data_IF_335047118009
#
_entry.id   IF_335047118009
#
_cell.length_a   1.000
_cell.length_b   1.000
_cell.length_c   1.000
_cell.angle_alpha   90.00
_cell.angle_beta   90.00
_cell.angle_gamma   90.00
#
_symmetry.space_group_name_H-M   'P 1'
#
loop_
_entity.id
_entity.type
_entity.pdbx_description
1 polymer ?
#
# COMPACT_ATOMS: atom_id res chain seq x y z
N UNK A 1 66.64 0.69 13.73
CA UNK A 1 66.60 -0.73 12.50
C UNK A 1 66.42 -1.98 13.45
N UNK A 2 65.56 -3.05 12.87
CA UNK A 2 64.43 -2.94 12.12
C UNK A 2 63.20 -3.71 12.95
N UNK A 3 61.75 -3.31 12.44
CA UNK A 3 61.01 -4.31 13.02
C UNK A 3 59.95 -4.82 11.53
N UNK A 4 59.99 -6.36 11.61
CA UNK A 4 59.42 -6.75 10.47
C UNK A 4 59.68 -8.47 11.23
N UNK A 5 58.42 -9.04 11.65
CA UNK A 5 57.21 -9.38 11.53
C UNK A 5 55.96 -10.12 12.19
N UNK A 6 54.77 -9.91 11.72
CA UNK A 6 53.41 -11.18 11.58
C UNK A 6 53.39 -12.15 12.70
N UNK A 7 52.39 -11.75 13.33
CA UNK A 7 50.90 -13.08 13.34
C UNK A 7 49.86 -12.32 13.88
N UNK A 8 49.27 -11.56 13.14
CA UNK A 8 47.83 -11.46 13.95
C UNK A 8 46.76 -11.94 12.64
N UNK A 9 46.15 -13.33 13.06
CA UNK A 9 44.93 -13.80 12.98
C UNK A 9 44.24 -12.67 12.73
N UNK A 10 43.85 -12.85 10.93
CA UNK A 10 42.53 -12.06 10.58
C UNK A 10 41.75 -13.13 10.52
N UNK A 11 40.89 -13.11 11.65
CA UNK A 11 39.20 -13.36 11.55
C UNK A 11 38.66 -12.44 10.39
N UNK A 12 38.51 -13.57 9.56
CA UNK A 12 37.45 -12.86 8.45
C UNK A 12 36.51 -12.58 9.03
N UNK A 13 35.49 -12.21 9.70
CA UNK A 13 34.29 -11.89 10.44
C UNK A 13 33.39 -11.56 8.87
N UNK A 14 32.95 -13.21 8.55
CA UNK A 14 31.84 -12.98 7.31
C UNK A 14 30.69 -12.10 7.57
N UNK A 15 30.66 -10.54 6.70
CA UNK A 15 29.80 -9.89 6.88
C UNK A 15 28.32 -10.51 6.72
N UNK A 16 27.37 -10.79 7.78
CA UNK A 16 26.36 -11.07 7.50
C UNK A 16 25.33 -9.99 6.50
N UNK A 17 25.23 -10.69 5.24
CA UNK A 17 24.71 -9.62 4.35
C UNK A 17 23.09 -9.52 4.92
N UNK A 18 22.70 -8.32 5.38
CA UNK A 18 21.68 -7.86 6.14
C UNK A 18 20.64 -7.88 4.94
N UNK A 19 20.00 -9.05 4.63
CA UNK A 19 19.04 -8.99 3.32
C UNK A 19 18.31 -8.64 3.71
N UNK A 20 17.98 -6.63 3.85
CA UNK A 20 16.81 -6.39 3.97
C UNK A 20 16.40 -5.52 2.75
N UNK A 21 14.95 -6.03 3.15
CA UNK A 21 13.76 -5.24 1.62
C UNK A 21 14.33 -3.67 1.87
N UNK A 22 15.04 -3.08 0.64
CA UNK A 22 14.64 -1.43 0.38
C UNK A 22 13.74 -1.05 0.64
N UNK A 23 12.85 -0.52 1.42
CA UNK A 23 11.75 0.12 1.83
C UNK A 23 11.91 1.73 0.78
N UNK A 24 10.66 1.77 -0.23
CA UNK A 24 10.48 3.09 -0.75
C UNK A 24 9.64 3.87 0.29
N UNK A 25 10.04 5.05 0.44
CA UNK A 25 8.72 6.12 1.17
C UNK A 25 7.85 5.96 0.25
N UNK A 26 6.77 6.20 0.98
CA UNK A 26 5.04 6.57 0.31
C UNK A 26 4.97 7.57 -0.14
N UNK A 27 4.41 7.53 -1.44
CA UNK A 27 4.50 8.67 -2.18
C UNK A 27 4.09 10.38 -1.37
N UNK A 28 2.91 10.30 0.02
CA UNK A 28 2.52 11.48 0.73
C UNK A 28 3.46 11.30 1.29
N UNK A 29 4.58 10.89 2.39
CA UNK A 29 5.37 10.97 3.17
C UNK A 29 6.98 11.27 2.11
N UNK A 30 7.37 11.07 0.80
CA UNK A 30 8.14 11.94 0.11
C UNK A 30 7.55 13.30 -0.39
N UNK A 31 6.22 13.72 0.06
CA UNK A 31 6.00 15.12 -0.24
C UNK A 31 5.76 15.70 0.91
N UNK A 32 5.51 15.44 2.02
CA UNK A 32 5.81 16.10 3.49
C UNK A 32 7.10 15.59 3.88
N UNK A 33 7.71 14.90 3.89
CA UNK A 33 9.46 15.41 4.49
C UNK A 33 10.14 16.06 3.59
N UNK A 34 10.56 16.94 4.61
CA UNK A 34 11.25 18.51 4.52
C UNK A 34 12.50 17.84 4.15
N UNK A 35 12.98 18.52 2.76
CA UNK A 35 14.38 17.72 2.12
C UNK A 35 15.66 17.97 2.86
N UNK A 36 15.73 17.45 3.94
CA UNK A 36 17.20 17.36 4.59
C UNK A 36 17.38 16.19 4.90
N UNK A 37 18.03 15.53 4.01
CA UNK A 37 18.97 14.31 3.68
C UNK A 37 18.68 13.16 4.42
N UNK A 38 17.65 12.37 5.14
CA UNK A 38 17.62 11.22 5.48
C UNK A 38 18.55 9.90 4.94
N UNK A 39 19.49 9.39 5.08
CA UNK A 39 19.84 8.03 4.40
C UNK A 39 18.49 7.29 4.28
N UNK A 40 18.60 6.54 3.35
CA UNK A 40 17.47 5.65 3.12
C UNK A 40 17.22 5.21 4.02
N UNK A 41 16.02 5.08 4.76
CA UNK A 41 15.76 4.49 5.83
C UNK A 41 15.43 2.93 5.80
N UNK A 42 16.55 2.07 5.81
CA UNK A 42 16.58 0.90 5.62
C UNK A 42 16.14 0.52 7.09
N UNK A 43 14.12 0.76 7.07
CA UNK A 43 13.95 0.10 8.05
C UNK A 43 14.51 -1.60 7.95
N UNK A 44 15.08 -1.65 9.17
CA UNK A 44 16.07 -3.05 8.98
C UNK A 44 15.18 -4.69 9.10
N UNK A 45 15.30 -4.97 7.63
CA UNK A 45 15.02 -6.12 7.65
C UNK A 45 13.61 -7.04 8.01
N UNK A 46 12.80 -6.41 8.20
CA UNK A 46 11.14 -7.31 8.42
C UNK A 46 10.12 -7.24 6.98
N UNK A 47 9.89 -8.33 6.80
CA UNK A 47 9.19 -8.66 6.19
C UNK A 47 7.87 -7.85 6.30
N UNK A 48 7.43 -7.84 7.75
CA UNK A 48 6.47 -7.13 8.23
C UNK A 48 6.26 -6.05 8.02
N UNK A 49 7.19 -5.08 8.46
CA UNK A 49 7.21 -3.96 8.54
C UNK A 49 6.50 -2.79 7.30
N UNK A 50 7.51 -3.68 6.00
CA UNK A 50 7.02 -3.72 4.63
C UNK A 50 5.95 -3.39 4.47
N UNK A 51 5.41 -4.57 4.83
CA UNK A 51 3.87 -4.72 4.60
C UNK A 51 3.01 -4.07 5.11
N UNK A 52 3.35 -3.62 6.65
CA UNK A 52 2.73 -2.58 7.40
C UNK A 52 2.57 -1.15 6.87
N UNK A 53 3.51 -0.51 6.37
CA UNK A 53 4.30 0.18 5.41
C UNK A 53 2.94 0.39 4.10
N UNK A 54 2.40 -0.59 3.65
CA UNK A 54 1.42 -0.61 2.44
C UNK A 54 0.52 -0.48 2.92
N UNK A 55 0.36 -1.42 3.74
CA UNK A 55 -0.65 -1.42 4.58
C UNK A 55 -1.65 -0.15 5.06
N UNK A 56 -0.82 0.77 5.48
CA UNK A 56 -1.14 2.00 6.25
C UNK A 56 -1.19 3.01 4.97
N UNK A 57 -0.40 2.71 4.45
CA UNK A 57 -0.63 3.55 2.44
C UNK A 57 -1.92 3.26 2.53
N UNK A 58 -2.25 2.28 2.11
CA UNK A 58 -3.82 1.32 1.49
C UNK A 58 -5.15 2.30 2.25
N UNK A 59 -4.71 2.25 3.76
CA UNK A 59 -5.77 2.41 4.70
C UNK A 59 -5.89 4.37 4.70
N UNK A 60 -4.52 4.88 4.08
CA UNK A 60 -4.85 6.29 4.00
C UNK A 60 -5.50 7.02 2.52
N UNK A 61 -5.07 5.77 1.73
CA UNK A 61 -5.28 6.32 -0.19
C UNK A 61 -7.03 5.57 0.19
N UNK A 62 -7.75 4.46 0.77
CA UNK A 62 -8.61 4.77 0.75
C UNK A 62 -9.91 5.43 1.88
N UNK A 63 -9.42 6.08 2.75
CA UNK A 63 -10.29 6.82 3.38
C UNK A 63 -10.01 8.49 3.03
N UNK A 64 -9.33 8.67 1.53
CA UNK A 64 -9.06 9.87 1.14
C UNK A 64 -10.23 10.18 0.18
N UNK A 65 -10.63 11.51 -0.44
CA UNK A 65 -11.94 11.18 -1.20
C UNK A 65 -10.91 12.08 -2.56
N UNK A 66 -11.35 11.04 -3.93
CA UNK A 66 -10.74 12.04 -5.13
C UNK A 66 -11.35 13.38 -5.29
N UNK A 67 -10.02 14.65 -5.66
CA UNK A 67 -10.67 15.72 -6.03
C UNK A 67 -11.53 15.48 -7.24
N UNK A 68 -11.34 14.57 -8.13
CA UNK A 68 -12.55 14.75 -8.93
C UNK A 68 -14.00 13.90 -8.56
N UNK A 69 -13.86 14.03 -7.55
CA UNK A 69 -15.59 13.66 -6.48
C UNK A 69 -16.01 15.18 -6.95
N UNK A 70 -15.64 16.23 -7.03
CA UNK A 70 -16.33 17.23 -6.61
C UNK A 70 -16.28 18.08 -8.32
N UNK A 71 -15.62 17.80 -9.10
CA UNK A 71 -14.89 18.17 -10.05
C UNK A 71 -14.43 17.68 -11.49
N UNK A 72 -15.21 18.07 -12.83
CA UNK A 72 -15.20 17.47 -13.87
C UNK A 72 -13.24 17.82 -14.38
N UNK A 73 -12.26 16.62 -14.59
CA UNK A 73 -11.26 16.47 -14.87
C UNK A 73 -10.70 16.75 -16.20
N UNK A 74 -11.87 16.50 -17.13
CA UNK A 74 -11.75 16.02 -18.83
C UNK A 74 -10.33 17.23 -19.20
N UNK A 75 -10.50 18.26 -18.98
CA UNK A 75 -9.68 19.50 -19.48
C UNK A 75 -8.15 19.22 -19.19
N UNK A 76 -7.72 18.52 -17.77
CA UNK A 76 -6.63 18.11 -16.88
C UNK A 76 -6.23 17.14 -16.75
N UNK A 77 -5.84 15.71 -17.82
CA UNK A 77 -5.85 14.44 -17.62
C UNK A 77 -4.87 14.21 -17.03
N UNK A 78 -3.58 14.73 -17.28
CA UNK A 78 -2.64 14.70 -16.19
C UNK A 78 -3.33 14.93 -14.29
N UNK A 79 -4.19 15.39 -13.90
CA UNK A 79 -4.37 15.85 -12.69
C UNK A 79 -4.68 14.29 -11.99
N UNK A 80 -5.57 13.45 -12.85
CA UNK A 80 -5.97 12.48 -12.82
C UNK A 80 -5.67 11.59 -11.47
N UNK A 81 -4.37 11.76 -12.36
CA UNK A 81 -3.04 10.45 -11.62
C UNK A 81 -1.77 10.78 -10.72
N UNK A 82 -2.09 12.37 -10.79
CA UNK A 82 -1.31 13.02 -9.91
C UNK A 82 -1.59 12.99 -8.23
N UNK A 83 -0.59 13.45 -7.79
CA UNK A 83 -1.39 13.62 -6.07
C UNK A 83 -2.01 14.55 -5.65
N UNK A 84 -2.49 15.65 -6.37
CA UNK A 84 -3.84 16.42 -6.11
C UNK A 84 -5.26 15.28 -6.19
N UNK A 85 -4.65 14.16 -6.82
CA UNK A 85 -6.16 13.21 -7.04
C UNK A 85 -5.67 12.14 -6.42
N UNK A 86 -4.80 12.21 -5.10
CA UNK A 86 -4.76 10.85 -4.57
C UNK A 86 -5.81 10.66 -3.89
N UNK A 87 -6.81 9.82 -3.75
CA UNK A 87 -7.86 8.95 -2.68
C UNK A 87 -8.94 7.91 -3.83
N UNK A 88 -9.37 7.92 -3.22
CA UNK A 88 -10.78 6.76 -4.25
C UNK A 88 -11.96 7.63 -4.38
N UNK A 89 -12.78 7.63 -5.27
CA UNK A 89 -14.48 8.13 -5.04
C UNK A 89 -15.26 7.41 -4.33
N UNK A 90 -15.51 8.53 -3.38
CA UNK A 90 -16.71 8.88 -2.44
C UNK A 90 -17.39 7.05 -2.97
N UNK A 91 -17.43 6.29 -1.64
CA UNK A 91 -18.02 5.24 -1.90
C UNK A 91 -19.69 5.53 -0.90
N UNK A 92 -19.30 6.17 0.10
CA UNK A 92 -20.32 6.63 0.90
C UNK A 92 -22.00 7.41 0.03
N UNK A 93 -22.72 6.90 1.23
CA UNK A 93 -24.42 6.90 0.75
C UNK A 93 -24.42 6.57 -0.54
N UNK A 94 -24.35 5.08 -1.10
CA UNK A 94 -24.60 4.14 -1.77
C UNK A 94 -25.08 3.30 -0.94
N UNK A 95 -26.52 2.42 -1.37
CA UNK A 95 -26.90 1.08 -0.64
C UNK A 95 -26.16 0.18 -1.58
N UNK A 96 -25.39 -0.93 -0.68
CA UNK A 96 -24.96 -2.19 -1.38
C UNK A 96 -25.49 -2.70 -2.04
N UNK A 97 -26.81 -2.58 -2.52
CA UNK A 97 -27.51 -2.99 -3.14
C UNK A 97 -27.98 -2.34 -5.12
N UNK A 98 -27.33 -1.01 -4.53
CA UNK A 98 -27.33 -0.14 -5.82
C UNK A 98 -25.68 -0.33 -6.37
N UNK A 99 -24.63 -0.65 -5.77
CA UNK A 99 -23.14 -0.72 -5.56
C UNK A 99 -22.81 -1.82 -6.61
N UNK A 100 -22.47 -2.05 -7.57
CA UNK A 100 -22.00 -3.45 -8.16
C UNK A 100 -20.27 -3.73 -7.66
N UNK A 101 -20.53 -4.95 -7.19
CA UNK A 101 -18.79 -4.93 -6.99
C UNK A 101 -17.82 -4.78 -8.30
N UNK A 102 -18.14 -5.03 -9.04
CA UNK A 102 -17.55 -4.92 -10.31
C UNK A 102 -17.23 -3.65 -10.44
N UNK A 103 -17.78 -2.26 -10.30
CA UNK A 103 -17.25 -1.28 -10.33
C UNK A 103 -17.14 -0.65 -9.11
N UNK A 104 -16.75 -1.27 -8.20
CA UNK A 104 -15.75 -1.29 -6.77
C UNK A 104 -14.85 -1.94 -6.53
N UNK A 105 -14.31 -3.06 -7.37
CA UNK A 105 -13.34 -3.29 -7.96
C UNK A 105 -12.09 -3.13 -8.84
N UNK A 106 -12.77 -1.87 -9.29
CA UNK A 106 -12.25 -1.38 -10.50
C UNK A 106 -12.06 0.04 -9.91
N UNK A 107 -12.53 0.36 -9.41
CA UNK A 107 -12.27 2.32 -8.43
C UNK A 107 -11.30 1.64 -7.63
N UNK A 108 -10.93 0.73 -6.66
CA UNK A 108 -10.11 0.40 -5.86
C UNK A 108 -8.99 0.04 -6.41
N UNK A 109 -8.49 -1.18 -7.66
CA UNK A 109 -7.57 -1.66 -8.46
C UNK A 109 -7.21 -0.03 -8.69
N UNK A 110 -7.85 0.69 -9.72
CA UNK A 110 -7.11 1.87 -10.24
C UNK A 110 -6.43 2.61 -9.59
N UNK A 111 -7.06 2.78 -8.15
CA UNK A 111 -6.16 3.85 -6.99
C UNK A 111 -5.16 2.78 -7.05
N UNK A 112 -4.86 1.76 -6.37
CA UNK A 112 -4.24 0.77 -6.13
C UNK A 112 -2.68 1.50 -7.04
N UNK A 113 -3.48 0.84 -8.53
CA UNK A 113 -2.02 1.09 -9.34
C UNK A 113 -1.92 2.53 -9.36
N UNK A 114 -2.38 3.24 -9.62
CA UNK A 114 -1.35 4.58 -9.17
C UNK A 114 -0.74 5.38 -8.46
N UNK A 115 -1.30 4.67 -7.15
CA UNK A 115 -0.93 5.59 -5.80
C UNK A 115 -0.14 4.87 -4.80
N UNK A 116 -0.66 3.32 -5.45
CA UNK A 116 0.77 2.09 -4.18
C UNK A 116 1.65 1.52 -5.48
N UNK A 117 2.99 1.75 -6.40
CA UNK A 117 3.40 1.11 -7.17
C UNK A 117 4.48 0.30 -6.54
N UNK A 118 4.76 0.02 -5.00
CA UNK A 118 5.04 -0.88 -4.80
C UNK A 118 4.69 -2.63 -5.12
N UNK A 119 2.94 -2.56 -4.83
CA UNK A 119 2.57 -3.38 -5.64
C UNK A 119 2.20 -3.58 -6.75
N UNK A 120 2.65 -4.92 -7.32
CA UNK A 120 2.55 -5.48 -8.75
C UNK A 120 1.49 -5.35 -8.96
N UNK A 121 0.80 -4.96 -10.48
CA UNK A 121 -0.21 -5.04 -11.08
C UNK A 121 -0.68 -6.57 -11.19
N UNK A 122 0.02 -6.98 -12.08
CA UNK A 122 -0.22 -7.77 -13.29
C UNK A 122 -0.60 -9.04 -11.80
N UNK A 123 -0.36 -9.01 -10.61
CA UNK A 123 -0.37 -9.83 -9.45
C UNK A 123 -1.54 -9.96 -8.24
N UNK A 124 -2.01 -8.43 -8.39
CA UNK A 124 -3.03 -7.76 -8.07
C UNK A 124 -4.69 -8.49 -8.17
N UNK A 125 -5.19 -8.81 -7.29
CA UNK A 125 -6.42 -9.72 -6.85
C UNK A 125 -7.33 -9.19 -5.97
N UNK A 126 -8.20 -8.86 -6.06
CA UNK A 126 -9.24 -7.68 -5.26
C UNK A 126 -10.58 -9.10 -5.21
N UNK A 127 -11.08 -9.62 -4.06
CA UNK A 127 -12.14 -10.64 -4.36
C UNK A 127 -12.74 -9.99 -2.98
N UNK A 128 -14.33 -9.86 -3.73
CA UNK A 128 -15.66 -9.56 -2.32
C UNK A 128 -15.80 -10.28 -1.85
N UNK A 129 -15.90 -10.51 -0.66
CA UNK A 129 -16.35 -11.19 0.19
C UNK A 129 -18.03 -11.59 0.41
N UNK A 130 -18.47 -12.53 0.85
CA UNK A 130 -19.93 -12.30 0.58
C UNK A 130 -20.44 -12.25 2.74
N UNK A 131 -20.82 -10.89 2.64
CA UNK A 131 -20.99 -10.94 3.89
C UNK A 131 -21.73 -11.41 4.72
N UNK A 132 -21.52 -12.27 6.41
CA UNK A 132 -22.72 -12.98 7.04
C UNK A 132 -23.93 -11.91 6.91
N UNK A 133 -25.06 -12.81 7.22
CA UNK A 133 -26.06 -11.72 6.88
C UNK A 133 -26.56 -10.54 7.55
N UNK A 134 -25.69 -10.17 8.73
CA UNK A 134 -25.65 -9.79 9.69
C UNK A 134 -25.10 -8.36 9.39
N UNK A 135 -23.99 -8.26 8.69
CA UNK A 135 -23.26 -7.13 7.90
C UNK A 135 -23.85 -6.88 6.61
N UNK A 136 -24.81 -7.49 6.21
CA UNK A 136 -25.65 -6.84 5.13
C UNK A 136 -26.98 -5.92 5.25
N UNK A 137 -26.80 -6.23 6.98
CA UNK A 137 -27.71 -5.50 7.71
C UNK A 137 -27.13 -4.12 7.87
N UNK A 138 -26.24 -3.98 7.70
CA UNK A 138 -25.46 -2.61 8.61
C UNK A 138 -24.91 -1.75 7.34
N UNK A 139 -24.97 -2.37 5.75
CA UNK A 139 -24.62 -1.79 4.93
C UNK A 139 -23.23 -1.78 4.53
N UNK A 140 -22.51 -2.62 5.23
CA UNK A 140 -20.83 -2.91 5.26
C UNK A 140 -20.52 -4.07 4.39
N UNK A 141 -19.22 -3.77 3.24
CA UNK A 141 -18.98 -4.50 2.58
C UNK A 141 -17.67 -5.22 2.32
N UNK A 142 -17.13 -6.47 2.74
CA UNK A 142 -16.10 -7.19 2.89
C UNK A 142 -15.32 -7.62 1.43
N UNK A 143 -13.98 -7.38 1.67
CA UNK A 143 -13.27 -7.33 0.57
C UNK A 143 -11.61 -7.91 0.91
N UNK A 144 -10.99 -8.30 -0.24
CA UNK A 144 -9.41 -8.73 0.36
C UNK A 144 -8.81 -8.49 -0.82
N UNK A 145 -7.38 -8.45 -0.84
CA UNK A 145 -6.77 -7.63 -1.71
C UNK A 145 -5.67 -8.44 -1.61
N UNK A 146 -4.88 -9.01 -2.53
CA UNK A 146 -3.62 -10.12 -2.51
C UNK A 146 -2.79 -9.21 -3.49
N UNK A 147 -1.63 -10.15 -3.42
CA UNK A 147 -0.92 -9.87 -4.92
C UNK A 147 0.69 -9.83 -4.24
N UNK A 148 1.23 -9.39 -4.73
CA UNK A 148 2.92 -9.14 -4.55
C UNK A 148 3.39 -7.98 -4.69
N UNK A 149 4.43 -7.43 -3.33
CA UNK A 149 5.00 -6.56 -3.59
C UNK A 149 6.57 -6.36 -3.85
N UNK A 150 7.00 -5.50 -4.38
CA UNK A 150 8.20 -5.27 -5.31
C UNK A 150 9.21 -5.15 -4.13
N UNK A 151 10.22 -6.46 -4.04
CA UNK A 151 11.29 -6.39 -2.83
C UNK A 151 12.85 -7.33 -3.60
N UNK A 152 13.45 -7.24 -3.02
CA UNK A 152 14.48 -7.67 -2.95
C UNK A 152 15.11 -8.51 -1.85
N UNK A 153 16.11 -10.04 -2.15
CA UNK A 153 16.07 -10.19 -3.57
C UNK A 153 15.21 -10.51 -4.06
N UNK A 154 13.70 -11.09 -3.21
CA UNK A 154 12.43 -11.33 -4.51
C UNK A 154 11.43 -10.83 -4.03
N UNK A 155 9.83 -10.90 -4.49
CA UNK A 155 8.74 -10.34 -4.28
C UNK A 155 8.03 -10.99 -3.08
N UNK A 156 7.83 -10.14 -2.55
CA UNK A 156 6.97 -10.76 -1.18
C UNK A 156 5.19 -10.85 -1.12
N UNK A 157 4.14 -11.98 -0.83
CA UNK A 157 3.35 -12.19 -0.96
C UNK A 157 2.64 -11.08 0.55
N UNK A 158 1.59 -11.00 -0.09
CA UNK A 158 0.62 -9.96 1.07
C UNK A 158 -1.05 -10.24 0.80
N UNK A 159 -1.75 -10.31 2.11
CA UNK A 159 -2.91 -10.43 1.83
C UNK A 159 -3.45 -9.08 2.76
N UNK A 160 -4.27 -8.61 2.51
CA UNK A 160 -5.28 -7.49 3.39
C UNK A 160 -6.79 -7.38 3.23
N UNK A 161 -8.01 -8.34 4.39
CA UNK A 161 -8.60 -8.07 4.11
C UNK A 161 -9.63 -6.43 4.46
N UNK A 162 -10.38 -6.34 3.91
CA UNK A 162 -10.86 -4.84 4.33
C UNK A 162 -12.85 -5.10 4.46
N UNK A 163 -13.13 -4.28 5.04
CA UNK A 163 -14.62 -4.03 5.80
C UNK A 163 -14.62 -2.40 5.50
N UNK A 164 -16.00 -1.54 4.57
CA UNK A 164 -16.27 -0.55 4.21
C UNK A 164 -17.81 -0.40 4.88
N UNK A 165 -17.63 0.55 5.79
CA UNK A 165 -18.94 1.37 6.07
C UNK A 165 -19.41 1.98 4.94
N UNK A 166 -20.45 1.64 3.87
CA UNK A 166 -21.01 2.49 2.97
C UNK A 166 -22.14 3.42 3.53
N UNK A 167 -22.47 3.67 4.84
CA UNK A 167 -23.51 4.50 5.34
C UNK A 167 -22.30 5.89 5.45
N UNK A 168 -21.32 5.45 6.13
CA UNK A 168 -19.74 6.92 6.08
C UNK A 168 -18.98 6.91 5.40
N UNK A 169 -18.85 5.83 4.54
CA UNK A 169 -17.40 5.26 3.48
C UNK A 169 -15.95 5.25 4.11
N UNK A 170 -16.32 4.60 5.15
CA UNK A 170 -14.85 4.31 5.90
C UNK A 170 -14.66 3.03 5.79
N UNK A 171 -13.31 3.07 5.63
CA UNK A 171 -12.76 1.72 4.85
C UNK A 171 -11.55 1.47 6.66
N UNK A 172 -11.74 0.13 6.50
CA UNK A 172 -10.96 -0.39 7.41
C UNK A 172 -10.13 -1.36 6.67
N UNK A 173 -8.38 -1.52 7.10
CA UNK A 173 -7.78 -2.38 6.58
C UNK A 173 -7.16 -3.45 7.57
N UNK A 174 -6.99 -4.98 7.11
CA UNK A 174 -5.71 -5.21 8.32
C UNK A 174 -4.91 -6.46 7.81
N UNK A 175 -3.98 -6.87 8.14
CA UNK A 175 -3.01 -7.78 7.61
C UNK A 175 -3.57 -8.96 7.92
N UNK A 176 -3.80 -9.47 6.51
CA UNK A 176 -3.98 -11.08 6.89
C UNK A 176 -3.13 -11.95 6.86
N UNK A 177 -2.06 -12.27 6.50
CA UNK A 177 -1.04 -12.73 6.79
C UNK A 177 0.35 -12.29 6.33
#
# INVERSE_FOLDING_TARGET
MSRISEKNTGERRASAISTGYQTFPMLLERLTENGNGREEVSYGGCVRQYRLSVLHNLQALFNCDHYSSGADLSSWPHVSTSTLNFGIRALAGKFVSQVSWESIEYTIREAIIYFEPRIMPQELIITGMQGNRDLDAHNILCFEIRGHLRGSPCPLAFTFSSHVDLENGRFELVDGG
#
